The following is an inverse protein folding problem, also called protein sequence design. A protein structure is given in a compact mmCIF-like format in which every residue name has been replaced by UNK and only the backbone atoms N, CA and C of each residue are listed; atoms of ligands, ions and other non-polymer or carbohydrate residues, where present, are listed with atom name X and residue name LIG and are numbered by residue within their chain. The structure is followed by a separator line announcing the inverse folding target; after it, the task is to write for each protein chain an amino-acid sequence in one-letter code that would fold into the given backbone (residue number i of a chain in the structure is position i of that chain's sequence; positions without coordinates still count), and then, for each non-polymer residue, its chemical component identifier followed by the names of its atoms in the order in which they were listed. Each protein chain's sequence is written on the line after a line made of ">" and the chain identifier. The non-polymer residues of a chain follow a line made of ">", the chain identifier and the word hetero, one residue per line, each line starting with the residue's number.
data_IF_532386175786
#
_entry.id   IF_532386175786
#
_cell.length_a   1.000
_cell.length_b   1.000
_cell.length_c   1.000
_cell.angle_alpha   90.00
_cell.angle_beta   90.00
_cell.angle_gamma   90.00
#
_symmetry.space_group_name_H-M   'P 1'
#
loop_
_entity.id
_entity.type
_entity.pdbx_description
1 polymer ?
#
# COMPACT_ATOMS: atom_id res chain seq x y z
N UNK A 1 -7.70 15.44 -17.77
CA UNK A 1 -8.92 14.49 -17.44
C UNK A 1 -8.58 13.65 -16.02
N UNK A 2 -8.60 14.07 -14.81
CA UNK A 2 -8.30 13.77 -13.93
C UNK A 2 -9.64 12.20 -13.31
N UNK A 3 -8.98 10.95 -13.43
CA UNK A 3 -10.06 10.64 -13.29
C UNK A 3 -10.34 10.44 -11.92
N UNK A 4 -11.63 10.30 -11.57
CA UNK A 4 -11.83 10.99 -10.24
C UNK A 4 -11.50 9.52 -8.95
N UNK A 5 -10.69 9.80 -8.30
CA UNK A 5 -10.24 8.91 -7.04
C UNK A 5 -11.01 8.93 -5.99
N UNK A 6 -11.75 7.48 -5.65
CA UNK A 6 -12.49 7.75 -4.17
C UNK A 6 -11.98 6.87 -3.30
N UNK A 7 -11.89 7.59 -2.32
CA UNK A 7 -11.40 6.77 -1.57
C UNK A 7 -12.67 5.28 -0.77
N UNK A 8 -11.69 4.48 -0.50
CA UNK A 8 -12.27 3.03 0.02
C UNK A 8 -12.53 3.67 1.70
N UNK A 9 -13.60 3.68 2.37
CA UNK A 9 -14.13 4.57 3.31
C UNK A 9 -13.29 3.80 4.56
N UNK A 10 -13.58 2.21 4.39
CA UNK A 10 -12.86 1.23 5.20
C UNK A 10 -11.79 0.98 5.29
N UNK A 11 -10.88 1.66 4.36
CA UNK A 11 -9.29 1.60 4.46
C UNK A 11 -9.11 2.68 4.98
N UNK A 12 -8.95 4.04 4.34
CA UNK A 12 -9.11 5.11 5.61
C UNK A 12 -9.10 5.18 6.72
N UNK A 13 -10.30 4.29 7.33
CA UNK A 13 -10.85 4.00 8.93
C UNK A 13 -9.74 2.73 9.36
N UNK A 14 -8.99 2.58 8.84
CA UNK A 14 -8.11 1.54 9.24
C UNK A 14 -6.92 2.25 9.40
N UNK A 15 -6.43 3.09 8.58
CA UNK A 15 -5.24 4.10 8.85
C UNK A 15 -5.67 5.30 9.98
N UNK A 16 -6.70 5.48 9.80
CA UNK A 16 -6.67 6.41 11.30
C UNK A 16 -7.03 6.11 12.89
N UNK A 17 -7.49 4.61 12.27
CA UNK A 17 -7.25 3.75 14.03
C UNK A 17 -6.27 3.56 14.47
N UNK A 18 -5.49 3.10 13.26
CA UNK A 18 -3.87 2.26 14.12
C UNK A 18 -2.97 3.04 13.67
N UNK A 19 -2.75 4.60 13.07
CA UNK A 19 -2.01 5.77 13.35
C UNK A 19 -1.22 5.53 14.66
N UNK A 20 -0.08 5.64 14.49
CA UNK A 20 0.38 5.58 15.99
C UNK A 20 0.56 4.58 16.64
N UNK A 21 -0.09 2.88 16.46
CA UNK A 21 0.04 2.31 17.16
C UNK A 21 0.64 1.17 15.94
N UNK A 22 0.53 0.87 14.88
CA UNK A 22 0.73 -0.05 14.33
C UNK A 22 1.60 0.73 12.72
N UNK A 23 3.14 0.56 12.67
CA UNK A 23 3.61 1.49 11.28
C UNK A 23 2.85 0.77 10.25
N UNK A 24 2.59 1.76 9.12
CA UNK A 24 2.01 1.46 7.90
C UNK A 24 3.05 2.21 6.66
N UNK A 25 2.64 1.52 5.55
CA UNK A 25 3.08 1.65 4.53
C UNK A 25 2.08 1.44 3.24
N UNK A 26 2.35 2.39 2.07
CA UNK A 26 1.62 1.97 0.77
C UNK A 26 2.32 1.48 0.03
N UNK A 27 2.31 0.55 -1.09
CA UNK A 27 3.05 0.12 -1.92
C UNK A 27 1.55 0.02 -2.98
N UNK A 28 1.92 0.56 -4.34
CA UNK A 28 1.21 0.79 -5.45
C UNK A 28 1.95 0.66 -6.85
N UNK A 29 1.31 0.47 -7.60
CA UNK A 29 2.19 -0.06 -9.24
C UNK A 29 1.67 1.45 -9.70
N UNK A 30 1.37 2.31 -9.21
CA UNK A 30 1.13 4.01 -10.02
C UNK A 30 2.82 4.68 -8.98
N UNK A 31 2.70 5.69 -10.25
CA UNK A 31 3.94 6.69 -10.28
C UNK A 31 4.04 7.22 -8.85
N UNK A 32 4.85 7.84 -8.02
CA UNK A 32 5.15 8.42 -7.25
C UNK A 32 4.01 10.01 -6.83
N UNK A 33 4.50 10.40 -8.02
CA UNK A 33 3.63 11.72 -8.35
C UNK A 33 2.31 11.54 -7.83
N UNK A 34 1.40 10.73 -9.13
CA UNK A 34 0.04 9.98 -8.66
C UNK A 34 -0.21 9.43 -7.41
N UNK A 35 0.49 9.01 -6.50
CA UNK A 35 -0.08 8.01 -5.57
C UNK A 35 0.51 9.02 -4.46
N UNK A 36 1.31 9.70 -4.49
CA UNK A 36 1.48 11.12 -3.41
C UNK A 36 0.18 12.22 -3.64
N UNK A 37 0.15 12.36 -4.73
CA UNK A 37 -1.07 13.53 -5.33
C UNK A 37 -2.46 12.78 -4.58
N UNK A 38 -2.72 11.54 -4.71
CA UNK A 38 -3.72 11.14 -4.24
C UNK A 38 -4.02 10.74 -2.54
N UNK A 39 -2.73 10.52 -1.84
CA UNK A 39 -3.02 10.33 -0.76
C UNK A 39 -2.78 11.84 0.25
N UNK A 40 -2.21 12.71 -0.35
CA UNK A 40 -2.55 14.44 -0.21
C UNK A 40 -3.96 15.03 -0.33
N UNK A 41 -4.77 14.86 -1.41
CA UNK A 41 -5.83 15.22 -2.09
C UNK A 41 -7.11 14.38 -0.72
N UNK A 42 -6.68 13.22 -0.27
CA UNK A 42 -7.07 12.74 1.18
C UNK A 42 -7.00 12.94 2.13
N UNK A 43 -5.83 13.82 2.67
CA UNK A 43 -5.63 14.03 3.74
C UNK A 43 -4.93 13.05 4.67
N UNK A 44 -4.68 11.88 3.99
CA UNK A 44 -3.81 10.76 4.94
C UNK A 44 -2.35 10.31 4.14
N UNK A 45 -1.59 11.19 3.55
CA UNK A 45 -0.28 11.50 3.19
C UNK A 45 0.85 10.88 4.34
N UNK A 46 0.89 11.71 5.66
CA UNK A 46 1.70 12.12 6.50
C UNK A 46 1.27 10.59 7.20
N UNK A 47 0.01 9.98 7.45
CA UNK A 47 0.43 8.70 8.10
C UNK A 47 1.04 7.34 7.53
N UNK A 48 1.55 7.37 6.82
CA UNK A 48 2.34 6.42 6.06
C UNK A 48 3.98 6.56 6.35
N UNK A 49 4.88 5.63 7.25
CA UNK A 49 5.95 5.49 7.46
C UNK A 49 7.01 5.67 5.82
N UNK A 50 6.18 5.11 5.11
CA UNK A 50 6.80 4.89 3.55
C UNK A 50 5.85 4.71 2.43
N UNK A 51 6.09 5.06 1.02
CA UNK A 51 5.64 4.99 -0.15
C UNK A 51 6.77 4.56 -0.93
N UNK A 52 6.00 2.87 -0.93
CA UNK A 52 6.63 2.63 -2.72
C UNK A 52 5.91 2.35 -3.44
N UNK A 53 6.26 2.50 -4.50
CA UNK A 53 5.85 2.82 -6.25
C UNK A 53 6.34 2.47 -7.27
N UNK A 54 5.86 2.29 -8.21
CA UNK A 54 6.68 1.94 -9.61
C UNK A 54 7.98 2.81 -10.47
N UNK A 55 8.61 3.81 -9.18
CA UNK A 55 9.25 4.87 -9.97
C UNK A 55 10.43 3.94 -8.67
N UNK A 56 10.11 2.85 -8.18
CA UNK A 56 11.20 2.41 -7.23
C UNK A 56 11.91 1.35 -7.85
N UNK A 57 11.81 1.18 -9.13
CA UNK A 57 12.50 0.01 -9.95
C UNK A 57 12.38 -1.42 -9.59
N UNK A 58 11.36 -2.07 -9.06
CA UNK A 58 11.27 -3.24 -8.76
C UNK A 58 10.38 -3.78 -9.46
N UNK A 59 10.74 -5.01 -9.61
CA UNK A 59 9.95 -6.19 -10.37
C UNK A 59 8.28 -5.84 -10.03
N UNK A 60 7.51 -5.61 -11.31
CA UNK A 60 6.22 -5.10 -11.29
C UNK A 60 5.42 -6.58 -10.35
N UNK A 61 4.02 -6.18 -9.76
CA UNK A 61 2.79 -6.96 -9.47
C UNK A 61 2.60 -8.15 -10.80
N UNK A 62 2.50 -9.26 -10.45
CA UNK A 62 2.86 -10.34 -8.94
C UNK A 62 3.69 -10.61 -8.57
N UNK A 63 4.93 -10.04 -9.02
CA UNK A 63 6.19 -10.05 -8.29
C UNK A 63 5.82 -9.51 -6.80
N UNK A 64 6.49 -10.09 -5.75
CA UNK A 64 6.16 -9.72 -4.04
C UNK A 64 6.83 -8.47 -3.83
N UNK A 65 7.90 -8.03 -4.73
CA UNK A 65 9.30 -7.13 -4.70
C UNK A 65 8.68 -5.94 -3.91
N UNK A 66 7.28 -4.98 -4.48
CA UNK A 66 7.03 -4.02 -4.25
C UNK A 66 6.44 -4.12 -2.30
N UNK A 67 5.52 -5.24 -2.06
CA UNK A 67 5.40 -5.69 -0.90
C UNK A 67 6.10 -5.58 -0.29
N UNK A 68 7.49 -6.50 -0.39
CA UNK A 68 9.10 -7.09 0.77
C UNK A 68 9.38 -5.66 1.11
N UNK A 69 9.78 -4.70 -0.10
CA UNK A 69 9.88 -3.38 0.28
C UNK A 69 9.53 -2.70 1.18
N UNK A 70 8.31 -2.66 1.44
CA UNK A 70 7.55 -1.94 2.02
C UNK A 70 7.70 -2.62 3.29
N UNK A 71 7.56 -3.95 3.89
CA UNK A 71 7.56 -4.14 4.78
C UNK A 71 8.73 -4.14 5.36
N UNK A 72 9.96 -3.89 4.88
CA UNK A 72 11.63 -3.72 5.32
C UNK A 72 11.50 -2.21 5.76
N UNK A 73 10.86 -1.50 4.38
CA UNK A 73 10.87 0.12 5.37
C UNK A 73 10.49 0.48 6.46
N UNK A 74 9.21 -0.43 6.84
CA UNK A 74 8.48 -0.20 8.11
C UNK A 74 9.20 -0.48 9.15
N UNK A 75 10.18 -2.06 8.84
CA UNK A 75 10.63 -2.62 10.14
C UNK A 75 9.57 -3.45 10.45
N UNK A 76 9.07 -4.16 9.32
CA UNK A 76 8.05 -5.41 9.91
C UNK A 76 8.57 -6.75 8.76
N UNK A 77 8.75 -7.75 9.57
CA UNK A 77 8.53 -9.14 9.14
C UNK A 77 7.29 -9.48 8.06
N UNK A 78 7.43 -9.94 6.71
CA UNK A 78 5.95 -10.02 6.42
C UNK A 78 4.92 -10.79 6.70
N UNK A 79 5.19 -11.76 7.17
CA UNK A 79 4.21 -12.94 8.04
C UNK A 79 3.64 -11.96 9.02
N UNK A 80 3.89 -11.02 9.40
CA UNK A 80 3.01 -10.07 10.36
C UNK A 80 2.33 -8.66 9.28
N UNK A 81 2.17 -8.69 8.41
CA UNK A 81 2.30 -7.46 7.39
C UNK A 81 0.45 -8.14 6.78
N UNK A 82 -0.01 -7.06 7.20
CA UNK A 82 -1.86 -7.25 6.67
C UNK A 82 -1.69 -6.12 5.27
N UNK A 83 -2.02 -6.46 4.28
CA UNK A 83 -2.24 -5.99 3.11
C UNK A 83 -3.63 -5.99 2.70
N UNK A 84 -4.26 -4.74 2.11
CA UNK A 84 -5.72 -4.39 1.71
C UNK A 84 -5.47 -3.99 0.16
N UNK A 85 -5.69 -4.66 -0.91
CA UNK A 85 -5.95 -4.29 -2.10
C UNK A 85 -7.30 -4.64 -3.06
N UNK A 86 -7.13 -4.38 -4.09
CA UNK A 86 -8.51 -4.04 -4.79
C UNK A 86 -8.11 -5.10 -6.07
N UNK A 87 -6.69 -5.26 -6.41
CA UNK A 87 -6.67 -5.73 -7.95
C UNK A 87 -5.62 -7.24 -7.62
N UNK A 88 -6.16 -8.46 -8.62
CA UNK A 88 -5.79 -9.64 -8.51
C UNK A 88 -4.36 -9.54 -8.52
N UNK A 89 -3.20 -9.09 -9.48
CA UNK A 89 -2.14 -8.79 -9.04
C UNK A 89 -1.27 -8.59 -8.25
N UNK A 90 -1.86 -7.37 -7.39
CA UNK A 90 -1.69 -6.72 -6.31
C UNK A 90 -2.32 -8.17 -4.49
N UNK A 91 -3.10 -8.76 -4.93
CA UNK A 91 -3.70 -10.18 -3.93
C UNK A 91 -2.38 -11.12 -4.07
N UNK A 92 -1.90 -11.39 -5.35
CA UNK A 92 -0.76 -12.41 -5.38
C UNK A 92 0.28 -12.07 -5.50
N UNK A 93 0.39 -11.01 -5.38
CA UNK A 93 2.06 -10.02 -5.01
C UNK A 93 1.97 -10.25 -3.46
N UNK A 94 0.76 -9.96 -2.67
CA UNK A 94 0.97 -10.23 -0.95
C UNK A 94 1.02 -11.33 -0.37
N UNK A 95 -0.12 -12.71 -1.46
CA UNK A 95 0.55 -13.56 -1.19
C UNK A 95 1.80 -14.32 -1.44
N UNK A 96 2.43 -13.94 -2.62
CA UNK A 96 3.70 -14.24 -2.62
C UNK A 96 4.89 -14.32 -1.23
N UNK A 97 4.70 -12.61 -1.10
CA UNK A 97 5.37 -11.80 0.19
C UNK A 97 5.08 -12.59 1.35
N UNK A 98 4.29 -13.88 1.63
CA UNK A 98 3.93 -14.22 2.47
C UNK A 98 3.09 -13.74 3.51
N UNK A 99 2.36 -12.34 3.09
CA UNK A 99 1.51 -11.61 3.43
C UNK A 99 0.39 -12.13 3.85
N UNK A 100 -0.77 -11.73 4.69
CA UNK A 100 -2.45 -11.40 4.92
C UNK A 100 -2.64 -11.04 3.80
N UNK A 101 -3.24 -10.68 2.67
CA UNK A 101 -4.08 -10.23 2.43
C UNK A 101 -5.49 -10.08 1.85
N UNK A 102 -6.17 -8.53 2.27
CA UNK A 102 -7.58 -9.09 2.25
C UNK A 102 -7.96 -8.43 1.35
N UNK A 103 -8.79 -8.34 0.51
CA UNK A 103 -9.69 -8.00 -1.18
C UNK A 103 -10.38 -7.01 -0.43
N UNK A 104 -10.44 -5.52 -1.34
CA UNK A 104 -11.28 -4.78 -0.36
C UNK A 104 -12.40 -4.30 -1.46
N UNK A 105 -12.64 -4.96 -2.31
CA UNK A 105 -13.19 -4.70 -3.73
C UNK A 105 -15.49 -4.92 -3.29
#
# INVERSE_FOLDING_TARGET
>A
HATEFRPIPHVVAVVYKYHGILPMAVASGGTRENVEFELRALGIHDYFTAIVTADDHLDPKPAPDIFLEAARLIGVPPQYCQVFEDGELGLEAARRAGMLATDIR
#
